data_IF_485967184492
#
_entry.id   IF_485967184492
#
_cell.length_a   1.000
_cell.length_b   1.000
_cell.length_c   1.000
_cell.angle_alpha   90.00
_cell.angle_beta   90.00
_cell.angle_gamma   90.00
#
_symmetry.space_group_name_H-M   'P 1'
#
loop_
_entity.id
_entity.type
_entity.pdbx_description
1 polymer ?
#
# COMPACT_ATOMS: atom_id res chain seq x y z
N UNK A 1 5.35 -11.45 18.56
CA UNK A 1 4.24 -10.80 18.73
C UNK A 1 3.40 -11.20 17.47
N UNK A 2 2.14 -11.22 17.13
CA UNK A 2 1.18 -11.22 15.94
C UNK A 2 1.41 -9.88 14.38
N UNK A 3 1.92 -8.77 15.24
CA UNK A 3 2.99 -7.82 14.44
C UNK A 3 4.19 -8.10 13.64
N UNK A 4 4.97 -9.28 14.33
CA UNK A 4 6.20 -9.48 13.74
C UNK A 4 5.74 -10.45 12.99
N UNK A 5 4.81 -11.58 13.16
CA UNK A 5 4.28 -12.43 12.56
C UNK A 5 3.77 -12.12 10.63
N UNK A 6 3.18 -10.61 10.60
CA UNK A 6 2.31 -10.14 9.74
C UNK A 6 3.53 -9.38 8.91
N UNK A 7 4.86 -8.91 9.75
CA UNK A 7 5.58 -8.01 9.30
C UNK A 7 6.35 -9.10 8.55
N UNK A 8 6.71 -10.29 9.20
CA UNK A 8 7.79 -11.78 8.55
C UNK A 8 6.72 -12.18 7.16
N UNK A 9 5.44 -12.18 7.36
CA UNK A 9 4.42 -12.54 6.18
C UNK A 9 4.26 -11.67 5.14
N UNK A 10 4.14 -9.87 5.07
CA UNK A 10 4.42 -9.07 4.17
C UNK A 10 5.68 -9.24 3.74
N UNK A 11 6.91 -9.36 4.44
CA UNK A 11 8.45 -8.91 3.78
C UNK A 11 8.56 -10.42 3.09
N UNK A 12 8.39 -11.65 3.47
CA UNK A 12 8.77 -12.75 2.77
C UNK A 12 8.15 -12.84 1.67
N UNK A 13 6.27 -11.95 1.16
CA UNK A 13 5.91 -12.57 -0.08
C UNK A 13 5.52 -10.81 -0.57
N UNK A 14 6.29 -10.06 -0.19
CA UNK A 14 5.94 -8.56 -1.13
C UNK A 14 5.89 -9.17 -2.18
N UNK A 15 6.96 -9.45 -2.79
CA UNK A 15 7.42 -9.66 -4.28
C UNK A 15 6.41 -10.56 -4.78
N UNK A 16 5.58 -11.68 -4.45
CA UNK A 16 4.30 -12.07 -4.94
C UNK A 16 3.39 -11.45 -5.00
N UNK A 17 2.95 -10.50 -4.04
CA UNK A 17 2.06 -9.83 -3.40
C UNK A 17 1.75 -8.99 -4.99
N UNK A 18 3.09 -7.95 -4.89
CA UNK A 18 3.36 -7.32 -5.51
C UNK A 18 3.06 -7.63 -7.04
N UNK A 19 3.43 -8.74 -7.75
CA UNK A 19 3.35 -9.54 -9.04
C UNK A 19 1.80 -9.68 -8.97
N UNK A 20 1.02 -9.74 -8.33
CA UNK A 20 -0.56 -9.74 -8.39
C UNK A 20 -1.14 -8.76 -8.88
N UNK A 21 -0.73 -7.62 -7.89
CA UNK A 21 -1.22 -6.13 -7.63
C UNK A 21 -1.06 -6.08 -8.98
N UNK A 22 0.51 -5.58 -9.37
CA UNK A 22 0.88 -4.84 -10.85
C UNK A 22 0.42 -5.82 -11.61
N UNK A 23 0.07 -6.74 -12.11
CA UNK A 23 -0.78 -7.58 -12.95
C UNK A 23 -2.12 -6.85 -13.29
N UNK A 24 -2.73 -6.58 -12.21
CA UNK A 24 -4.25 -5.99 -12.60
C UNK A 24 -4.05 -4.69 -12.15
N UNK A 25 -3.76 -3.89 -12.14
CA UNK A 25 -3.40 -2.17 -11.63
C UNK A 25 -2.71 -2.37 -13.55
N UNK A 26 -2.64 -2.99 -14.47
CA UNK A 26 -2.28 -2.76 -15.49
C UNK A 26 -2.90 -2.65 -16.53
N UNK A 27 -4.09 -4.01 -15.98
CA UNK A 27 -5.06 -4.23 -16.89
C UNK A 27 -5.82 -3.76 -16.80
N UNK A 28 -6.25 -3.18 -15.53
CA UNK A 28 -7.55 -2.05 -15.53
C UNK A 28 -8.11 -0.61 -15.78
N UNK A 29 -8.89 -0.90 -15.73
CA UNK A 29 -9.24 0.70 -16.67
C UNK A 29 -9.64 1.41 -15.49
N UNK A 30 -9.43 1.60 -14.63
CA UNK A 30 -9.33 2.13 -13.24
C UNK A 30 -8.06 2.85 -12.68
N UNK A 31 -6.77 2.14 -13.58
CA UNK A 31 -5.10 2.54 -13.28
C UNK A 31 -4.40 2.48 -14.74
N UNK A 32 -5.15 3.34 -16.31
CA UNK A 32 -4.84 3.50 -16.92
C UNK A 32 -3.40 4.22 -17.05
N UNK A 33 -3.16 4.84 -15.90
CA UNK A 33 -1.42 5.54 -16.02
C UNK A 33 -0.44 4.44 -15.75
N UNK A 34 -1.12 3.37 -15.54
CA UNK A 34 -0.24 1.51 -15.20
C UNK A 34 0.16 1.41 -16.55
N UNK A 35 -0.43 1.80 -18.17
CA UNK A 35 -0.30 1.45 -19.05
C UNK A 35 1.65 1.96 -19.42
N UNK A 36 1.90 2.67 -19.01
CA UNK A 36 3.56 3.29 -19.28
C UNK A 36 4.29 3.10 -17.82
N UNK A 37 4.05 2.16 -17.43
CA UNK A 37 4.32 1.49 -15.81
C UNK A 37 5.11 0.52 -16.45
N UNK A 38 6.28 0.16 -16.18
CA UNK A 38 7.45 -1.20 -16.24
C UNK A 38 7.17 -2.03 -15.14
N UNK A 39 7.42 -3.23 -15.55
CA UNK A 39 7.01 -4.34 -14.30
C UNK A 39 7.43 -4.04 -13.10
N UNK A 40 8.99 -3.80 -14.10
CA UNK A 40 10.01 -3.22 -12.05
C UNK A 40 9.83 -2.06 -11.56
N UNK A 41 9.37 -1.16 -11.98
CA UNK A 41 8.61 -0.17 -11.63
C UNK A 41 7.75 -0.20 -9.97
N UNK A 42 7.10 -0.80 -11.19
CA UNK A 42 5.48 -1.35 -10.66
C UNK A 42 5.44 -2.13 -9.16
N UNK A 43 6.51 -3.31 -9.58
CA UNK A 43 6.76 -3.94 -8.53
C UNK A 43 7.41 -3.56 -7.31
N UNK A 44 8.51 -2.68 -7.61
CA UNK A 44 9.65 -1.86 -6.32
C UNK A 44 8.80 -0.93 -5.48
N UNK A 45 7.32 0.01 -6.35
CA UNK A 45 6.39 0.53 -5.74
C UNK A 45 5.52 0.16 -4.90
N UNK A 46 4.81 -1.13 -5.14
CA UNK A 46 4.33 -2.15 -4.25
C UNK A 46 5.06 -2.55 -2.84
N UNK A 47 6.14 -3.35 -3.36
CA UNK A 47 6.89 -3.63 -2.31
C UNK A 47 7.81 -2.66 -1.15
N UNK A 48 7.94 -1.49 -1.89
CA UNK A 48 8.01 -0.30 -1.23
C UNK A 48 6.76 0.35 -0.01
N UNK A 49 5.79 0.28 -0.76
CA UNK A 49 4.71 0.66 0.28
C UNK A 49 4.60 -1.12 1.29
N UNK A 50 4.73 -2.23 1.34
CA UNK A 50 4.80 -3.52 1.84
C UNK A 50 6.12 -2.98 2.96
N UNK A 51 6.82 -2.73 2.44
CA UNK A 51 8.15 -2.64 3.72
C UNK A 51 7.49 -1.25 4.35
N UNK A 52 7.44 -0.64 4.34
CA UNK A 52 6.61 1.12 4.99
C UNK A 52 5.75 0.75 5.65
N UNK A 53 4.76 -0.10 5.60
CA UNK A 53 3.68 -0.89 6.10
C UNK A 53 4.23 -1.82 7.32
N UNK A 54 5.33 -2.82 7.11
CA UNK A 54 5.55 -3.47 7.72
C UNK A 54 7.03 -2.73 8.98
N UNK A 55 7.44 -1.47 8.63
CA UNK A 55 8.11 -0.63 9.91
C UNK A 55 7.05 0.58 10.65
N UNK A 56 5.81 0.33 10.10
CA UNK A 56 4.89 1.45 11.04
C UNK A 56 4.09 0.87 12.02
N UNK A 57 4.18 -0.63 11.67
CA UNK A 57 3.74 -1.95 12.33
C UNK A 57 4.61 -1.83 13.85
N UNK A 58 6.01 -1.93 13.71
CA UNK A 58 6.67 -2.26 14.85
C UNK A 58 6.83 -1.16 15.72
N UNK A 59 6.31 -1.20 17.02
CA UNK A 59 6.38 -0.46 17.80
C UNK A 59 7.67 0.92 18.05
N UNK A 60 8.61 0.76 17.90
CA UNK A 60 9.91 1.07 18.41
C UNK A 60 10.28 1.94 16.89
N UNK A 61 9.68 2.03 16.08
CA UNK A 61 9.64 3.16 14.86
C UNK A 61 9.16 4.66 14.82
N UNK A 62 10.21 5.68 14.19
CA UNK A 62 9.69 7.16 14.40
C UNK A 62 8.78 6.86 13.11
N UNK A 63 7.58 7.60 13.47
CA UNK A 63 6.54 7.49 12.01
C UNK A 63 6.27 8.80 11.35
N UNK A 64 7.13 8.83 10.41
CA UNK A 64 6.43 9.60 9.11
C UNK A 64 5.67 9.06 8.34
N UNK A 65 4.61 8.85 8.47
CA UNK A 65 4.01 8.21 6.91
C UNK A 65 3.39 9.43 6.45
N UNK A 66 3.37 10.84 7.01
CA UNK A 66 2.88 12.13 6.10
C UNK A 66 3.64 11.96 5.16
N UNK A 67 5.07 12.24 5.49
CA UNK A 67 6.22 13.07 4.20
C UNK A 67 6.17 11.87 3.48
N UNK A 68 6.54 10.40 3.92
CA UNK A 68 6.25 9.18 3.15
C UNK A 68 5.69 9.32 1.85
N UNK A 69 4.17 9.44 2.52
CA UNK A 69 2.86 10.23 1.30
C UNK A 69 3.12 11.07 0.14
N UNK A 70 2.75 11.95 1.02
CA UNK A 70 3.36 13.51 0.30
C UNK A 70 3.79 12.96 -1.08
N UNK A 71 5.00 12.63 -0.83
CA UNK A 71 6.04 12.59 -1.79
C UNK A 71 5.60 11.48 -2.40
N UNK A 72 4.84 10.50 -2.46
CA UNK A 72 4.57 9.40 -2.94
C UNK A 72 3.48 10.13 -4.19
N UNK A 73 2.51 10.72 -3.52
CA UNK A 73 1.87 11.54 -4.48
C UNK A 73 2.10 12.31 -5.37
N UNK A 74 3.12 13.61 -4.99
CA UNK A 74 3.91 14.05 -5.71
C UNK A 74 4.26 13.39 -6.88
N UNK A 75 5.23 12.11 -6.81
CA UNK A 75 5.60 11.03 -8.11
C UNK A 75 4.40 10.65 -8.76
N UNK A 76 3.51 10.35 -8.38
CA UNK A 76 2.73 10.03 -9.61
C UNK A 76 1.87 11.78 -10.13
N UNK A 77 2.01 12.13 -9.45
CA UNK A 77 1.62 13.39 -10.56
C UNK A 77 2.63 13.88 -11.55
N UNK A 78 3.32 13.63 -10.97
CA UNK A 78 5.02 13.85 -12.11
C UNK A 78 4.94 12.73 -13.17
N UNK A 79 4.35 11.62 -12.54
CA UNK A 79 4.27 10.73 -13.90
C UNK A 79 3.15 10.67 -14.91
N UNK A 80 2.16 12.12 -14.88
CA UNK A 80 1.11 12.01 -14.87
C UNK A 80 -0.33 11.01 -15.14
N UNK A 81 -0.04 10.39 -13.66
CA UNK A 81 -1.47 9.85 -13.08
C UNK A 81 -2.62 10.88 -12.98
N UNK A 82 -3.83 10.29 -13.04
CA UNK A 82 -4.98 11.31 -12.27
C UNK A 82 -4.95 11.21 -10.99
N UNK A 83 -5.53 11.68 -10.20
CA UNK A 83 -5.77 11.94 -8.47
C UNK A 83 -6.85 10.69 -8.54
N UNK A 84 -7.37 9.73 -8.68
CA UNK A 84 -8.51 9.07 -9.06
C UNK A 84 -7.53 7.56 -8.75
N UNK A 85 -6.65 7.77 -10.20
CA UNK A 85 -5.73 6.48 -9.80
C UNK A 85 -4.82 6.63 -8.33
N UNK A 86 -3.94 7.44 -8.34
CA UNK A 86 -3.40 7.36 -6.91
C UNK A 86 -4.33 6.72 -6.00
N UNK A 87 -5.45 6.91 -5.39
CA UNK A 87 -6.38 6.64 -4.76
C UNK A 87 -6.15 4.91 -5.02
N UNK A 88 -6.66 4.28 -6.29
CA UNK A 88 -7.08 3.35 -6.47
C UNK A 88 -5.65 1.96 -6.54
N UNK A 89 -4.66 3.14 -6.81
CA UNK A 89 -2.90 2.59 -6.39
C UNK A 89 -3.68 1.78 -4.63
N UNK A 90 -3.44 2.64 -4.02
CA UNK A 90 -3.38 2.76 -2.27
C UNK A 90 -4.16 1.36 -2.07
N UNK A 91 -5.52 1.49 -2.55
CA UNK A 91 -6.67 0.88 -2.08
C UNK A 91 -6.58 -0.83 -2.56
N UNK A 92 -5.87 -0.86 -4.14
CA UNK A 92 -5.66 -2.05 -4.60
C UNK A 92 -4.43 -2.91 -3.92
N UNK A 93 -3.55 -2.23 -3.34
CA UNK A 93 -2.15 -2.55 -2.42
C UNK A 93 -2.73 -3.18 -1.23
N UNK A 94 -3.17 -2.40 -0.66
CA UNK A 94 -4.29 -2.90 0.56
C UNK A 94 -5.24 -4.37 0.43
N UNK A 95 -5.85 -4.36 -1.10
CA UNK A 95 -7.20 -5.33 -1.14
C UNK A 95 -5.53 -6.62 -1.11
N UNK A 96 -4.68 -6.62 -2.29
CA UNK A 96 -4.18 -7.58 -2.62
C UNK A 96 -3.10 -8.26 -1.17
N UNK A 97 -2.77 -7.29 -0.17
CA UNK A 97 -2.57 -7.33 0.77
C UNK A 97 -3.66 -8.63 1.89
N UNK A 98 -4.45 -8.75 1.68
CA UNK A 98 -5.66 -9.08 2.65
C UNK A 98 -6.19 -10.25 1.88
N UNK A 99 -6.05 -10.00 0.30
CA UNK A 99 -6.43 -11.46 -0.22
C UNK A 99 -5.42 -12.54 0.17
N UNK A 100 -3.89 -12.39 0.01
CA UNK A 100 -3.10 -13.04 0.71
C UNK A 100 -3.18 -13.45 1.68
N UNK A 101 -3.08 -12.80 3.07
CA UNK A 101 -3.11 -13.01 4.02
C UNK A 101 -4.36 -13.99 4.69
N UNK A 102 -5.57 -14.04 3.89
CA UNK A 102 -6.72 -14.80 3.80
C UNK A 102 -6.36 -16.23 3.35
N UNK A 103 -5.77 -16.54 2.40
CA UNK A 103 -5.45 -17.40 1.47
C UNK A 103 -4.81 -17.95 2.31
N UNK A 104 -3.69 -18.16 3.24
CA UNK A 104 -2.92 -18.75 3.84
C UNK A 104 -3.39 -19.18 5.46
N UNK A 105 -4.61 -18.79 5.29
CA UNK A 105 -5.43 -19.88 6.32
C UNK A 105 -4.89 -18.35 7.93
N UNK A 106 -4.38 -17.80 7.98
CA UNK A 106 -4.65 -17.18 9.01
C UNK A 106 -5.82 -17.20 9.39
N UNK A 107 -6.36 -17.22 10.67
CA UNK A 107 -7.51 -16.98 12.06
C UNK A 107 -8.40 -18.05 11.69
N UNK A 108 -7.88 -19.31 11.81
CA UNK A 108 -8.10 -20.72 12.11
C UNK A 108 -8.64 -20.53 13.53
N UNK A 109 -8.37 -20.26 14.28
CA UNK A 109 -8.79 -20.00 15.75
C UNK A 109 -9.01 -18.59 16.23
N UNK A 110 -10.40 -19.30 17.19
CA UNK A 110 -10.80 -17.64 18.12
C UNK A 110 -10.31 -16.81 18.39
N UNK A 111 -8.99 -17.17 19.05
CA UNK A 111 -8.26 -16.12 19.34
C UNK A 111 -6.86 -15.35 18.59
N UNK A 112 -7.07 -16.23 17.22
CA UNK A 112 -6.53 -15.47 15.85
C UNK A 112 -7.44 -14.44 15.57
N UNK A 113 -8.69 -15.19 15.36
CA UNK A 113 -9.88 -13.81 14.86
C UNK A 113 -9.83 -12.58 15.56
N UNK A 114 -9.58 -12.71 17.09
CA UNK A 114 -9.78 -11.47 17.66
C UNK A 114 -8.32 -10.55 17.35
N UNK A 115 -6.82 -10.89 17.56
CA UNK A 115 -5.97 -10.25 17.03
C UNK A 115 -5.73 -10.09 15.83
N UNK A 116 -6.33 -10.35 14.68
CA UNK A 116 -6.19 -10.17 13.16
C UNK A 116 -7.50 -9.16 13.38
N UNK A 117 -8.06 -8.89 14.45
CA UNK A 117 -9.18 -7.87 14.07
C UNK A 117 -8.52 -6.54 14.56
N UNK A 118 -7.60 -6.77 15.56
CA UNK A 118 -6.63 -5.28 16.21
C UNK A 118 -5.67 -4.81 15.16
N UNK A 119 -5.23 -6.37 14.35
CA UNK A 119 -4.47 -6.00 13.42
C UNK A 119 -4.94 -5.40 12.20
N UNK A 120 -6.27 -5.41 12.06
CA UNK A 120 -6.66 -4.68 10.65
C UNK A 120 -6.98 -3.45 10.97
N UNK A 121 -7.66 -3.21 12.23
CA UNK A 121 -7.54 -1.91 12.45
C UNK A 121 -6.31 -1.23 12.04
N UNK A 122 -4.88 -1.52 12.54
CA UNK A 122 -3.98 -1.05 12.39
C UNK A 122 -3.85 -0.19 10.72
N UNK A 123 -3.71 -2.02 9.80
CA UNK A 123 -3.62 -1.75 8.74
C UNK A 123 -4.99 -0.64 7.81
N UNK A 124 -5.93 -0.83 8.43
CA UNK A 124 -6.78 0.23 7.66
C UNK A 124 -6.47 1.64 7.86
N UNK A 125 -6.09 1.92 9.69
CA UNK A 125 -5.80 2.95 9.67
C UNK A 125 -4.40 3.80 9.34
N UNK A 126 -3.47 2.58 8.45
CA UNK A 126 -2.29 3.14 8.24
C UNK A 126 -2.57 3.78 6.39
N UNK A 127 -3.46 2.98 5.82
CA UNK A 127 -3.73 2.93 4.30
C UNK A 127 -4.49 4.54 3.82
N UNK A 128 -5.33 4.26 5.13
CA UNK A 128 -6.90 5.57 4.83
C UNK A 128 -5.78 7.23 5.26
N UNK A 129 -4.65 6.85 6.25
CA UNK A 129 -3.67 8.24 6.46
C UNK A 129 -2.78 8.17 4.57
N UNK A 130 -2.40 7.32 4.34
CA UNK A 130 -1.44 6.83 3.42
C UNK A 130 -2.19 7.57 2.03
N UNK A 131 -3.45 7.23 2.05
CA UNK A 131 -4.44 7.62 0.94
C UNK A 131 -4.55 9.92 1.09
N UNK A 132 -4.65 10.14 2.25
CA UNK A 132 -4.95 11.36 2.46
C UNK A 132 -3.82 12.09 2.30
N UNK A 133 -2.74 12.01 3.21
CA UNK A 133 -1.55 12.57 2.30
C UNK A 133 -1.08 12.35 0.77
N UNK A 134 -1.11 11.34 0.02
CA UNK A 134 -0.96 10.96 -0.99
C UNK A 134 -2.20 12.06 -1.92
N UNK A 135 -2.85 12.17 -1.27
CA UNK A 135 -3.81 13.41 -2.01
C UNK A 135 -3.50 14.98 -1.75
N UNK A 136 -3.09 14.83 -0.35
CA UNK A 136 -2.14 16.43 0.16
C UNK A 136 -0.71 16.50 -0.78
N UNK A 137 -0.41 15.59 -0.74
CA UNK A 137 1.37 15.56 -1.95
C UNK A 137 0.59 16.03 -3.21
N UNK A 138 -0.02 15.05 -3.99
CA UNK A 138 -0.40 15.36 -5.22
C UNK A 138 -1.56 16.88 -5.64
N UNK A 139 -1.62 17.40 -4.46
CA UNK A 139 -2.83 18.65 -4.28
C UNK A 139 -1.17 19.34 -4.76
N UNK A 140 -0.32 19.56 -3.90
CA UNK A 140 0.44 20.59 -3.46
C UNK A 140 1.50 20.36 -4.88
N UNK A 141 1.45 19.25 -5.28
CA UNK A 141 2.33 19.46 -6.72
C UNK A 141 1.71 20.12 -8.13
N UNK A 142 0.72 19.98 -7.69
CA UNK A 142 -0.27 20.79 -8.78
C UNK A 142 -0.43 22.16 -8.57
N UNK A 143 -0.25 22.55 -7.20
CA UNK A 143 -0.37 23.98 -7.07
C UNK A 143 0.96 24.98 -7.50
N UNK A 144 1.84 23.67 -7.42
CA UNK A 144 3.18 24.50 -7.80
C UNK A 144 3.38 24.38 -9.12
N UNK A 145 2.38 23.78 -9.81
CA UNK A 145 2.67 23.75 -11.63
C UNK A 145 1.65 24.66 -12.17
N UNK A 146 0.90 25.48 -11.31
CA UNK A 146 0.54 26.40 -12.18
C UNK A 146 0.91 28.11 -11.92
#
# INVERSE_FOLDING_TARGET
MLEEQLVAIIESRAEAIAKTWYRDVKGSQYTPGFKNISEEEGLEMATNIYRKLGYWLTPSSDKDVKYTYEVFGESLYNKGFRMEEVVMVLVLIKRYLWLHLLEQGIMTTNLEVYRALELNNKVVLYFDRAICFALEGYKNAIERNK
#
